data_IF_972954049905
#
_entry.id   IF_972954049905
#
_cell.length_a   1.000
_cell.length_b   1.000
_cell.length_c   1.000
_cell.angle_alpha   90.00
_cell.angle_beta   90.00
_cell.angle_gamma   90.00
#
_symmetry.space_group_name_H-M   'P 1'
#
loop_
_entity.id
_entity.type
_entity.pdbx_description
1 polymer ?
#
# COMPACT_ATOMS: atom_id res chain seq x y z
N UNK A 1 33.48 94.61 -79.65
CA UNK A 1 34.33 93.57 -78.27
C UNK A 1 32.78 92.84 -77.52
N UNK A 2 33.25 91.96 -77.27
CA UNK A 2 32.19 91.02 -76.23
C UNK A 2 30.68 90.52 -76.79
N UNK A 3 30.75 89.27 -76.82
CA UNK A 3 29.42 88.54 -76.25
C UNK A 3 27.89 88.32 -76.40
N UNK A 4 27.55 87.99 -77.80
CA UNK A 4 26.35 87.44 -77.38
C UNK A 4 25.69 85.83 -76.48
N UNK A 5 25.41 86.13 -75.31
CA UNK A 5 25.40 85.35 -74.69
C UNK A 5 23.81 84.43 -75.34
N UNK A 6 23.73 83.75 -76.23
CA UNK A 6 22.90 83.23 -76.72
C UNK A 6 21.89 82.32 -75.76
N UNK A 7 21.02 82.54 -75.06
CA UNK A 7 20.33 81.80 -74.09
C UNK A 7 19.50 80.81 -74.92
N UNK A 8 19.75 79.63 -74.23
CA UNK A 8 19.36 78.44 -74.89
C UNK A 8 17.55 78.60 -75.18
N UNK A 9 17.16 77.91 -75.85
CA UNK A 9 15.29 78.22 -75.84
C UNK A 9 14.89 77.57 -74.88
N UNK A 10 14.01 77.89 -73.90
CA UNK A 10 13.42 77.38 -72.96
C UNK A 10 12.74 75.45 -73.19
N UNK A 11 12.67 75.10 -74.09
CA UNK A 11 12.20 74.19 -74.32
C UNK A 11 13.24 73.09 -74.51
N UNK A 12 14.62 73.88 -74.86
CA UNK A 12 15.55 72.42 -75.16
C UNK A 12 16.04 72.44 -73.57
N UNK A 13 16.45 73.35 -72.95
CA UNK A 13 16.54 73.08 -71.35
C UNK A 13 15.65 72.57 -70.54
N UNK A 14 14.49 72.54 -70.98
CA UNK A 14 13.16 71.60 -70.51
C UNK A 14 13.51 70.62 -70.87
N UNK A 15 13.97 70.09 -71.60
CA UNK A 15 13.80 68.74 -72.08
C UNK A 15 15.00 67.80 -71.04
N UNK A 16 16.12 68.31 -71.18
CA UNK A 16 17.07 68.00 -70.39
C UNK A 16 16.68 67.82 -68.87
N UNK A 17 15.98 68.72 -68.65
CA UNK A 17 15.64 68.47 -66.76
C UNK A 17 14.25 67.81 -66.36
N UNK A 18 13.08 67.72 -67.80
CA UNK A 18 12.35 66.32 -68.06
C UNK A 18 13.58 65.11 -67.83
N UNK A 19 14.69 64.91 -68.89
CA UNK A 19 15.03 63.41 -69.14
C UNK A 19 15.98 63.07 -67.85
N UNK A 20 16.07 64.27 -67.16
CA UNK A 20 17.39 64.12 -66.02
C UNK A 20 16.25 63.75 -64.76
N UNK A 21 15.30 64.54 -64.98
CA UNK A 21 13.99 64.05 -63.79
C UNK A 21 13.52 62.65 -63.85
N UNK A 22 13.34 62.31 -65.39
CA UNK A 22 12.63 60.76 -65.49
C UNK A 22 13.67 60.17 -65.45
N UNK A 23 14.83 59.75 -65.44
CA UNK A 23 16.28 59.27 -64.73
C UNK A 23 16.30 59.14 -63.51
N UNK A 24 15.80 60.25 -62.56
CA UNK A 24 15.87 60.30 -61.15
C UNK A 24 14.65 59.76 -60.54
N UNK A 25 13.59 59.74 -61.20
CA UNK A 25 11.95 58.82 -60.86
C UNK A 25 12.74 57.83 -60.94
N UNK A 26 12.97 56.98 -62.60
CA UNK A 26 12.96 56.02 -62.68
C UNK A 26 14.23 54.96 -61.49
N UNK A 27 15.17 55.84 -61.18
CA UNK A 27 16.15 55.10 -60.57
C UNK A 27 15.15 55.34 -58.97
N UNK A 28 14.73 56.68 -58.38
CA UNK A 28 14.17 56.42 -57.18
C UNK A 28 12.62 54.72 -57.39
N UNK A 29 11.95 55.08 -58.39
CA UNK A 29 10.79 53.92 -58.62
C UNK A 29 11.52 52.44 -58.46
N UNK A 30 12.90 52.13 -59.07
CA UNK A 30 13.95 50.48 -59.35
C UNK A 30 14.22 50.83 -57.78
N UNK A 31 14.71 51.61 -57.17
CA UNK A 31 14.95 51.48 -55.32
C UNK A 31 14.10 50.82 -55.08
N UNK A 32 12.57 51.34 -55.42
CA UNK A 32 11.99 50.76 -54.10
C UNK A 32 10.71 49.75 -54.83
N UNK A 33 10.97 49.41 -56.09
CA UNK A 33 10.19 47.99 -56.81
C UNK A 33 11.14 47.06 -55.96
N UNK A 34 10.48 46.44 -55.15
CA UNK A 34 10.39 44.80 -54.55
C UNK A 34 9.99 44.25 -56.17
N UNK A 35 11.24 43.27 -56.10
CA UNK A 35 11.09 41.86 -56.97
C UNK A 35 10.27 40.94 -56.45
N UNK A 36 9.42 40.32 -56.70
CA UNK A 36 8.76 38.79 -56.00
C UNK A 36 9.30 37.87 -56.90
N UNK A 37 10.45 36.63 -56.40
CA UNK A 37 10.91 36.00 -56.50
C UNK A 37 10.46 34.36 -56.09
N UNK A 38 9.61 33.68 -57.05
CA UNK A 38 9.05 32.54 -56.12
C UNK A 38 9.71 31.51 -56.61
N UNK A 39 10.20 30.82 -55.03
CA UNK A 39 10.54 29.39 -55.30
C UNK A 39 9.57 28.38 -55.54
N UNK A 40 9.85 27.76 -56.40
CA UNK A 40 8.85 26.62 -56.59
C UNK A 40 9.40 24.98 -55.64
N UNK A 41 8.57 24.13 -54.94
CA UNK A 41 8.61 22.81 -54.45
C UNK A 41 7.67 22.24 -54.83
N UNK A 42 8.06 20.50 -55.28
CA UNK A 42 6.91 19.55 -54.70
C UNK A 42 6.74 19.03 -53.06
N UNK A 43 5.93 18.94 -52.87
CA UNK A 43 5.81 18.41 -51.35
C UNK A 43 5.00 17.66 -51.36
N UNK A 44 4.65 16.79 -49.84
CA UNK A 44 3.85 15.67 -49.44
C UNK A 44 3.40 16.35 -48.39
N UNK A 45 2.02 16.33 -47.95
CA UNK A 45 1.35 16.88 -46.56
C UNK A 45 1.51 15.31 -45.74
N UNK A 46 2.71 15.63 -44.71
CA UNK A 46 3.02 14.41 -43.30
C UNK A 46 2.29 15.05 -42.10
N UNK A 47 1.44 14.10 -41.37
CA UNK A 47 1.25 14.16 -40.25
C UNK A 47 2.48 14.97 -39.52
N UNK A 48 2.37 15.99 -38.85
CA UNK A 48 3.08 16.68 -37.62
C UNK A 48 3.56 15.54 -36.89
N UNK A 49 2.71 14.34 -36.01
CA UNK A 49 2.66 13.63 -35.37
C UNK A 49 3.68 11.93 -36.20
N UNK A 50 4.52 11.44 -35.74
CA UNK A 50 4.67 10.24 -35.46
C UNK A 50 3.77 9.39 -35.52
N UNK A 51 3.24 8.26 -36.11
CA UNK A 51 3.03 6.93 -36.02
C UNK A 51 3.44 6.39 -34.55
N UNK A 52 2.04 6.50 -33.77
CA UNK A 52 2.52 5.42 -32.53
C UNK A 52 2.08 4.20 -32.68
N UNK A 53 3.48 3.44 -32.21
CA UNK A 53 3.52 1.76 -31.83
C UNK A 53 2.93 1.14 -31.01
N UNK A 54 2.03 0.45 -31.05
CA UNK A 54 1.21 0.05 -29.73
C UNK A 54 1.88 -1.35 -29.79
N UNK A 55 2.61 -1.70 -28.34
CA UNK A 55 2.62 -2.91 -28.09
C UNK A 55 1.77 -3.82 -26.71
N UNK A 56 1.88 -5.00 -27.26
CA UNK A 56 1.28 -6.12 -26.45
C UNK A 56 2.57 -5.49 -24.87
N UNK A 57 1.75 -5.21 -23.91
CA UNK A 57 2.40 -5.11 -22.18
C UNK A 57 2.74 -6.82 -21.77
N UNK A 58 1.17 -7.01 -21.89
CA UNK A 58 1.25 -8.90 -21.62
C UNK A 58 1.52 -9.66 -22.09
N UNK A 59 1.49 -10.78 -22.02
CA UNK A 59 1.17 -12.38 -22.64
C UNK A 59 0.22 -12.43 -23.04
N UNK A 60 -0.63 -13.01 -24.23
CA UNK A 60 -1.69 -13.92 -24.44
C UNK A 60 -2.39 -13.88 -25.78
N UNK A 61 -3.82 -14.72 -25.55
CA UNK A 61 -4.53 -15.10 -26.59
C UNK A 61 -5.35 -14.15 -26.91
N UNK A 62 -5.18 -14.11 -28.29
CA UNK A 62 -6.40 -12.67 -29.19
C UNK A 62 -7.50 -13.64 -28.57
N UNK A 63 -8.46 -12.77 -28.09
CA UNK A 63 -9.78 -12.92 -27.81
C UNK A 63 -10.95 -11.66 -28.79
N UNK A 64 -10.66 -10.97 -29.13
CA UNK A 64 -11.57 -9.56 -29.38
C UNK A 64 -10.13 -9.25 -30.04
N UNK A 65 -10.58 -9.08 -31.61
CA UNK A 65 -10.58 -7.58 -32.17
C UNK A 65 -11.20 -6.61 -32.46
N UNK A 66 -10.79 -5.60 -32.07
CA UNK A 66 -12.63 -4.46 -31.57
C UNK A 66 -12.46 -3.40 -32.90
N UNK A 67 -11.32 -3.25 -33.47
CA UNK A 67 -10.70 -2.11 -34.86
C UNK A 67 -10.52 -2.59 -35.81
N UNK A 68 -10.73 -2.23 -37.04
CA UNK A 68 -10.44 -2.34 -37.87
C UNK A 68 -8.86 -1.26 -38.87
N UNK A 69 -8.33 -1.79 -39.85
CA UNK A 69 -7.66 -1.22 -40.39
C UNK A 69 -8.20 -0.04 -41.46
N UNK A 70 -8.04 1.36 -41.14
CA UNK A 70 -8.35 2.47 -41.71
C UNK A 70 -9.55 3.29 -40.68
N UNK A 71 -9.85 2.59 -39.96
CA UNK A 71 -11.08 3.16 -38.75
C UNK A 71 -10.17 4.07 -37.73
N UNK A 72 -11.31 4.90 -37.53
CA UNK A 72 -10.69 6.42 -36.76
C UNK A 72 -11.29 5.93 -35.67
N UNK A 73 -10.13 5.71 -34.60
CA UNK A 73 -10.52 5.52 -33.13
C UNK A 73 -10.17 6.83 -32.22
N UNK A 74 -10.93 6.64 -30.85
CA UNK A 74 -10.51 7.63 -29.51
C UNK A 74 -9.30 7.44 -28.57
N UNK A 75 -8.91 8.42 -28.12
CA UNK A 75 -8.29 7.83 -27.21
C UNK A 75 -9.14 6.93 -25.90
N UNK A 76 -8.38 5.91 -25.66
CA UNK A 76 -8.87 4.59 -24.78
C UNK A 76 -10.03 3.72 -25.82
N UNK A 77 -10.52 3.68 -26.55
CA UNK A 77 -10.68 2.70 -27.54
C UNK A 77 -10.36 1.37 -27.29
N UNK A 78 -10.80 0.47 -27.21
CA UNK A 78 -10.29 -0.83 -27.09
C UNK A 78 -9.84 -1.37 -28.85
N UNK A 79 -9.05 -1.85 -28.89
CA UNK A 79 -8.29 -2.26 -30.01
C UNK A 79 -8.09 -4.09 -30.11
N UNK A 80 -7.56 -4.61 -29.47
CA UNK A 80 -7.53 -5.81 -28.99
C UNK A 80 -7.57 -6.27 -27.40
N UNK A 81 -8.13 -6.98 -27.04
CA UNK A 81 -8.46 -8.16 -25.92
C UNK A 81 -7.89 -9.22 -25.96
N UNK A 82 -6.91 -9.34 -25.00
CA UNK A 82 -5.81 -11.06 -24.82
C UNK A 82 -7.30 -11.57 -23.88
N UNK A 83 -6.60 -12.91 -23.94
CA UNK A 83 -7.74 -13.97 -22.99
C UNK A 83 -7.16 -13.92 -21.57
N UNK A 84 -7.33 -13.33 -20.52
CA UNK A 84 -6.79 -12.82 -18.66
C UNK A 84 -7.45 -14.33 -18.52
N UNK A 85 -7.62 -14.91 -18.49
CA UNK A 85 -8.58 -16.08 -17.30
C UNK A 85 -7.15 -16.62 -16.64
N UNK A 86 -6.09 -16.46 -16.80
CA UNK A 86 -4.58 -16.75 -16.16
C UNK A 86 -4.62 -15.60 -15.10
N UNK A 87 -4.35 -14.43 -15.47
CA UNK A 87 -4.32 -12.82 -14.64
C UNK A 87 -5.48 -12.82 -13.73
N UNK A 88 -6.77 -12.93 -14.26
CA UNK A 88 -8.21 -12.99 -13.20
C UNK A 88 -7.87 -13.68 -12.14
N UNK A 89 -7.28 -14.92 -12.98
CA UNK A 89 -7.67 -16.27 -11.23
C UNK A 89 -6.59 -15.85 -10.15
N UNK A 90 -5.04 -15.38 -10.52
CA UNK A 90 -4.43 -14.72 -9.74
C UNK A 90 -4.48 -14.09 -9.35
N UNK A 91 -5.89 -12.39 -9.82
CA UNK A 91 -6.33 -11.61 -9.41
C UNK A 91 -7.28 -12.28 -8.21
N UNK A 92 -8.37 -13.08 -8.45
CA UNK A 92 -9.01 -14.13 -7.63
C UNK A 92 -8.28 -14.98 -6.28
N UNK A 93 -7.32 -15.07 -6.73
CA UNK A 93 -6.32 -15.66 -5.52
C UNK A 93 -6.21 -15.00 -4.33
N UNK A 94 -5.38 -13.84 -5.02
CA UNK A 94 -5.18 -12.57 -4.06
C UNK A 94 -5.99 -12.00 -3.53
N UNK A 95 -7.37 -11.23 -3.73
CA UNK A 95 -8.48 -11.31 -3.23
C UNK A 95 -9.33 -12.05 -1.92
N UNK A 96 -9.30 -13.23 -2.88
CA UNK A 96 -9.13 -14.41 -1.61
C UNK A 96 -8.64 -14.28 -0.24
N UNK A 97 -7.54 -14.13 -0.61
CA UNK A 97 -6.30 -14.02 1.07
C UNK A 97 -6.28 -12.95 1.33
N UNK A 98 -7.08 -11.40 0.72
CA UNK A 98 -7.13 -10.54 1.44
C UNK A 98 -8.43 -10.51 2.51
N UNK A 99 -9.26 -10.90 1.86
CA UNK A 99 -10.51 -11.26 2.73
C UNK A 99 -10.24 -12.19 3.87
N UNK A 100 -9.91 -12.98 3.72
CA UNK A 100 -9.26 -14.15 4.71
C UNK A 100 -8.30 -13.54 5.94
N UNK A 101 -7.70 -12.59 5.50
CA UNK A 101 -6.84 -11.71 6.15
C UNK A 101 -7.98 -10.52 7.38
N UNK A 102 -8.55 -9.81 6.25
CA UNK A 102 -9.50 -9.07 6.84
C UNK A 102 -10.71 -9.65 7.69
N UNK A 103 -11.19 -10.85 7.73
CA UNK A 103 -11.90 -11.49 8.88
C UNK A 103 -11.02 -11.64 10.61
N UNK A 104 -9.25 -12.37 9.91
CA UNK A 104 -8.64 -12.39 10.94
C UNK A 104 -8.57 -11.64 11.62
N UNK A 105 -8.15 -10.27 10.97
CA UNK A 105 -7.81 -8.70 11.91
C UNK A 105 -9.15 -8.48 12.45
N UNK A 106 -10.66 -8.99 11.91
CA UNK A 106 -11.34 -8.29 12.73
C UNK A 106 -11.51 -9.13 13.76
N UNK A 107 -11.66 -10.72 14.01
CA UNK A 107 -11.20 -11.05 15.19
C UNK A 107 -10.45 -10.86 15.92
N UNK A 108 -8.89 -11.15 15.79
CA UNK A 108 -7.91 -10.52 16.81
C UNK A 108 -8.16 -8.58 17.20
N UNK A 109 -8.57 -7.70 16.30
CA UNK A 109 -9.10 -6.82 17.04
C UNK A 109 -10.51 -7.13 18.42
N UNK A 110 -11.28 -7.92 17.83
CA UNK A 110 -12.52 -8.09 18.88
C UNK A 110 -11.86 -9.31 20.06
N UNK A 111 -10.60 -9.82 19.96
CA UNK A 111 -10.02 -10.69 20.95
C UNK A 111 -9.29 -9.58 22.14
N UNK A 112 -8.34 -8.38 20.92
CA UNK A 112 -7.79 -7.56 21.79
C UNK A 112 -8.33 -6.32 22.70
N UNK A 113 -9.51 -6.06 22.32
CA UNK A 113 -10.69 -5.39 23.47
C UNK A 113 -10.94 -6.02 24.32
N UNK A 114 -10.55 -7.32 24.88
CA UNK A 114 -11.03 -8.00 25.99
C UNK A 114 -12.33 -8.57 26.11
N UNK A 115 -12.89 -8.22 24.92
CA UNK A 115 -14.73 -8.53 25.02
C UNK A 115 -14.98 -10.41 24.12
N UNK A 116 -14.89 -10.70 25.68
CA UNK A 116 -14.88 -12.51 25.17
C UNK A 116 -16.13 -13.11 24.84
N UNK A 117 -17.19 -12.25 25.20
CA UNK A 117 -18.66 -12.83 25.16
C UNK A 117 -19.39 -12.67 24.26
N UNK A 118 -19.02 -11.61 23.63
CA UNK A 118 -19.64 -10.97 22.28
C UNK A 118 -19.60 -12.16 20.82
N UNK A 119 -20.81 -12.17 20.00
CA UNK A 119 -20.79 -13.22 18.87
C UNK A 119 -19.32 -12.27 18.20
N UNK A 120 -18.54 -12.77 17.15
CA UNK A 120 -17.30 -12.17 16.06
C UNK A 120 -18.46 -11.37 15.17
N UNK A 121 -18.19 -9.57 14.91
CA UNK A 121 -18.59 -9.00 14.23
C UNK A 121 -18.05 -9.31 12.89
N UNK A 122 -17.75 -10.24 11.96
CA UNK A 122 -17.77 -10.30 10.38
C UNK A 122 -17.94 -9.11 9.75
N UNK A 123 -17.51 -9.17 8.54
CA UNK A 123 -17.47 -7.73 8.23
C UNK A 123 -18.73 -8.02 6.70
N UNK A 124 -19.51 -7.03 6.74
CA UNK A 124 -20.60 -7.33 5.61
C UNK A 124 -20.26 -7.93 4.42
N UNK A 125 -19.25 -7.33 4.09
CA UNK A 125 -18.74 -7.67 2.60
C UNK A 125 -18.40 -9.03 2.44
N UNK A 126 -17.60 -9.37 3.45
CA UNK A 126 -17.33 -11.26 3.61
C UNK A 126 -18.24 -11.72 3.52
N UNK A 127 -19.18 -11.49 4.50
CA UNK A 127 -20.45 -12.75 5.37
C UNK A 127 -21.34 -12.63 3.48
N UNK A 128 -21.10 -11.88 2.90
CA UNK A 128 -22.24 -12.02 1.78
C UNK A 128 -21.43 -13.05 0.15
N UNK A 129 -19.99 -12.76 0.21
CA UNK A 129 -19.07 -13.42 -0.62
C UNK A 129 -18.76 -14.71 -0.42
N UNK A 130 -18.56 -14.56 0.83
CA UNK A 130 -17.56 -15.68 1.47
C UNK A 130 -18.20 -16.39 3.03
N UNK A 131 -19.35 -16.42 3.15
CA UNK A 131 -19.83 -16.90 4.65
C UNK A 131 -18.87 -17.69 5.29
N UNK A 132 -18.43 -18.77 4.55
CA UNK A 132 -17.54 -20.19 5.28
C UNK A 132 -16.20 -19.48 5.99
N UNK A 133 -15.89 -18.47 5.43
CA UNK A 133 -14.81 -17.70 5.93
C UNK A 133 -14.92 -17.21 7.71
N UNK A 134 -16.27 -16.40 7.76
CA UNK A 134 -16.61 -15.79 8.90
C UNK A 134 -17.25 -16.97 9.93
N UNK A 135 -17.79 -18.23 9.28
CA UNK A 135 -18.00 -19.77 10.00
C UNK A 135 -16.49 -20.14 10.54
N UNK A 136 -15.90 -20.28 9.84
CA UNK A 136 -14.72 -20.72 10.18
C UNK A 136 -13.78 -20.05 11.83
N UNK A 137 -13.61 -18.59 11.59
CA UNK A 137 -12.99 -17.55 12.73
C UNK A 137 -14.05 -17.71 13.83
N UNK A 138 -15.33 -17.60 13.49
CA UNK A 138 -16.42 -18.02 14.40
C UNK A 138 -16.05 -19.03 15.22
N UNK A 139 -15.89 -20.33 14.49
CA UNK A 139 -15.53 -21.87 15.54
C UNK A 139 -13.78 -21.69 15.96
N UNK A 140 -13.61 -21.05 15.50
CA UNK A 140 -12.15 -20.47 15.58
C UNK A 140 -12.01 -19.62 17.84
N UNK A 141 -12.44 -18.72 17.33
CA UNK A 141 -13.01 -17.48 18.80
C UNK A 141 -13.54 -18.33 20.03
N UNK A 142 -14.66 -19.41 19.64
CA UNK A 142 -15.22 -19.72 20.55
C UNK A 142 -14.30 -20.97 20.80
N UNK A 143 -13.52 -21.88 20.26
CA UNK A 143 -12.47 -22.75 20.40
C UNK A 143 -11.51 -22.40 21.89
N UNK A 144 -10.79 -21.15 21.26
CA UNK A 144 -9.72 -19.91 22.01
C UNK A 144 -10.79 -19.14 23.31
N UNK A 145 -11.67 -19.28 22.91
CA UNK A 145 -12.11 -18.66 24.57
C UNK A 145 -12.32 -19.78 25.73
N UNK A 146 -12.58 -20.74 25.12
CA UNK A 146 -13.01 -22.04 26.16
C UNK A 146 -11.93 -23.13 26.73
N UNK A 147 -10.51 -22.80 25.69
CA UNK A 147 -9.20 -22.64 26.08
C UNK A 147 -8.99 -22.20 27.20
N UNK A 148 -9.03 -20.58 27.15
CA UNK A 148 -8.61 -19.78 27.92
C UNK A 148 -9.29 -19.89 29.20
N UNK A 149 -10.80 -20.09 29.28
CA UNK A 149 -11.90 -20.21 30.34
C UNK A 149 -11.24 -21.68 31.12
N UNK A 150 -10.80 -22.72 30.20
CA UNK A 150 -10.32 -24.04 31.11
C UNK A 150 -8.98 -23.64 31.91
N UNK A 151 -7.90 -23.12 31.10
CA UNK A 151 -7.01 -22.73 31.83
C UNK A 151 -7.41 -21.81 32.56
N UNK A 152 -7.79 -20.66 33.00
CA UNK A 152 -8.46 -19.81 33.87
C UNK A 152 -8.79 -20.42 35.32
N UNK A 153 -9.86 -21.75 35.38
CA UNK A 153 -10.09 -22.50 35.74
C UNK A 153 -9.51 -23.32 36.65
N UNK A 154 -8.61 -24.04 36.14
CA UNK A 154 -6.85 -24.73 36.46
C UNK A 154 -6.21 -23.39 37.60
N UNK A 155 -5.58 -22.30 36.81
CA UNK A 155 -4.86 -21.74 37.80
C UNK A 155 -6.05 -21.52 39.15
N UNK A 156 -6.67 -20.70 38.84
CA UNK A 156 -8.08 -20.54 39.93
C UNK A 156 -8.42 -21.79 41.29
N UNK A 157 -8.50 -23.00 40.47
CA UNK A 157 -8.04 -24.16 41.66
C UNK A 157 -6.86 -23.74 42.22
N UNK A 158 -5.31 -23.94 41.82
CA UNK A 158 -4.06 -23.56 42.19
C UNK A 158 -3.98 -22.62 43.38
N UNK A 159 -5.03 -21.70 43.35
CA UNK A 159 -4.60 -20.14 44.14
C UNK A 159 -5.62 -21.11 45.44
N UNK A 160 -7.03 -21.23 44.91
CA UNK A 160 -7.95 -22.07 46.42
C UNK A 160 -7.28 -23.35 46.97
N UNK A 161 -6.90 -23.86 46.20
CA UNK A 161 -5.49 -24.91 46.90
C UNK A 161 -4.36 -24.25 47.75
N UNK A 162 -3.51 -23.63 47.34
CA UNK A 162 -2.80 -22.26 48.31
C UNK A 162 -3.27 -21.33 49.13
N UNK A 163 -4.30 -21.02 48.98
CA UNK A 163 -4.80 -20.10 50.15
C UNK A 163 -5.42 -21.36 51.53
N UNK A 164 -5.84 -22.62 50.65
CA UNK A 164 -6.52 -23.81 51.81
C UNK A 164 -4.76 -24.22 52.41
N UNK A 165 -4.25 -24.24 51.64
CA UNK A 165 -2.61 -24.57 52.40
C UNK A 165 -1.92 -23.71 53.57
N UNK A 166 -2.44 -22.37 53.43
CA UNK A 166 -2.52 -20.87 54.09
C UNK A 166 -2.53 -21.34 55.61
N UNK A 167 -4.32 -21.20 54.87
CA UNK A 167 -5.57 -22.11 56.26
C UNK A 167 -5.14 -22.56 57.38
N UNK A 168 -4.51 -23.78 56.72
CA UNK A 168 -4.12 -24.89 57.71
C UNK A 168 -2.53 -24.67 58.46
N UNK A 169 -2.23 -23.87 58.13
CA UNK A 169 -0.71 -23.71 58.63
C UNK A 169 -0.79 -22.93 59.50
N UNK A 170 -1.90 -21.53 59.40
CA UNK A 170 -2.29 -20.62 60.39
C UNK A 170 -3.10 -21.30 61.72
N UNK A 171 -3.91 -22.42 61.41
CA UNK A 171 -4.91 -23.18 62.17
C UNK A 171 -3.35 -24.02 63.13
N UNK A 172 -2.72 -24.64 62.54
CA UNK A 172 -1.57 -24.84 63.23
C UNK A 172 -0.53 -24.05 64.50
N UNK A 173 -0.36 -22.54 63.31
CA UNK A 173 0.60 -22.21 64.20
C UNK A 173 -0.41 -21.82 65.19
N UNK A 174 -1.92 -21.75 65.11
CA UNK A 174 -2.79 -20.98 66.25
C UNK A 174 -2.81 -22.06 67.70
N UNK A 175 -2.74 -23.37 66.51
CA UNK A 175 -2.57 -24.45 67.96
C UNK A 175 -1.38 -24.31 68.78
N UNK A 176 -0.21 -23.89 68.30
CA UNK A 176 0.81 -24.25 68.59
C UNK A 176 1.20 -23.13 70.08
N UNK A 177 0.26 -21.35 69.28
CA UNK A 177 0.65 -20.62 70.13
C UNK A 177 -0.19 -20.61 71.62
N UNK A 178 -1.38 -21.50 71.59
CA UNK A 178 -2.04 -21.80 72.67
C UNK A 178 -1.21 -22.74 73.27
N UNK A 179 -0.76 -23.82 72.80
CA UNK A 179 -0.34 -24.70 73.73
C UNK A 179 1.38 -24.15 74.34
N UNK A 180 2.25 -23.18 73.76
CA UNK A 180 3.33 -22.26 74.26
C UNK A 180 2.61 -21.67 75.34
N UNK A 181 1.46 -20.69 75.35
CA UNK A 181 0.73 -19.94 76.40
C UNK A 181 0.42 -20.87 77.42
N UNK A 182 -0.13 -21.91 77.42
CA UNK A 182 -0.50 -22.59 78.74
C UNK A 182 0.89 -23.23 78.95
N UNK A 183 1.94 -23.36 78.49
CA UNK A 183 3.45 -23.95 78.72
C UNK A 183 4.31 -22.28 79.89
N UNK A 184 4.37 -21.73 79.35
CA UNK A 184 4.63 -20.65 79.56
C UNK A 184 4.21 -20.47 81.20
N UNK A 185 2.63 -20.23 80.85
CA UNK A 185 2.31 -20.30 82.79
C UNK A 185 2.86 -21.47 83.38
N UNK A 186 2.82 -22.62 82.44
CA UNK A 186 3.45 -23.68 83.53
C UNK A 186 5.19 -23.77 84.25
N UNK A 187 5.23 -22.90 83.34
CA UNK A 187 7.26 -22.63 83.46
C UNK A 187 7.07 -21.25 84.51
N UNK A 188 6.75 -20.32 84.79
CA UNK A 188 6.50 -19.59 85.19
C UNK A 188 6.40 -20.13 86.86
N UNK A 189 5.07 -20.90 86.85
CA UNK A 189 4.52 -21.39 88.41
C UNK A 189 5.65 -22.38 88.96
N UNK A 190 6.29 -22.94 88.24
CA UNK A 190 7.28 -23.90 88.52
C UNK A 190 8.48 -23.24 88.59
N UNK A 191 8.74 -22.19 88.17
CA UNK A 191 10.28 -21.53 88.60
C UNK A 191 9.95 -20.56 89.70
N UNK A 192 8.92 -20.34 90.23
CA UNK A 192 8.23 -19.35 91.73
C UNK A 192 8.32 -20.46 92.77
N UNK A 193 8.11 -21.97 92.40
CA UNK A 193 7.71 -22.51 93.52
C UNK A 193 9.57 -23.35 93.62
N UNK A 194 10.51 -23.46 92.66
CA UNK A 194 11.82 -23.45 92.43
C UNK A 194 12.77 -22.64 93.81
N UNK A 195 12.15 -20.97 92.92
CA UNK A 195 12.57 -20.27 93.87
C UNK A 195 12.49 -20.32 95.29
N UNK A 196 11.60 -20.67 95.52
CA UNK A 196 10.90 -21.00 97.68
C UNK A 196 11.38 -22.62 97.96
N UNK A 197 11.82 -23.55 96.93
CA UNK A 197 13.00 -24.63 97.30
C UNK A 197 11.60 -25.65 97.29
N UNK A 198 10.76 -25.66 97.03
CA UNK A 198 9.40 -26.06 96.90
C UNK A 198 9.17 -27.59 95.50
N UNK A 199 10.15 -27.00 94.88
CA UNK A 199 10.50 -28.42 93.81
C UNK A 199 12.03 -28.25 93.81
N UNK A 200 12.27 -29.12 92.63
CA UNK A 200 13.61 -29.60 91.85
C UNK A 200 13.98 -28.77 91.01
N UNK A 201 14.71 -28.75 90.87
CA UNK A 201 15.88 -27.90 89.57
C UNK A 201 15.82 -28.66 88.26
N UNK A 202 15.58 -29.54 88.58
CA UNK A 202 15.47 -30.50 86.98
C UNK A 202 14.13 -30.47 86.58
N UNK A 203 13.26 -30.15 87.52
CA UNK A 203 11.76 -30.06 86.84
C UNK A 203 11.28 -28.95 85.87
N UNK A 204 12.17 -27.70 86.83
CA UNK A 204 12.27 -26.39 85.88
C UNK A 204 12.98 -26.76 84.64
N UNK A 205 14.09 -27.21 84.43
CA UNK A 205 14.61 -27.15 83.12
C UNK A 205 13.85 -28.48 82.29
N UNK A 206 13.48 -29.16 82.44
CA UNK A 206 11.81 -29.80 81.72
C UNK A 206 11.02 -29.28 81.36
N UNK A 207 10.37 -28.40 81.43
CA UNK A 207 9.29 -27.33 81.52
C UNK A 207 10.11 -26.63 80.36
N UNK A 208 10.99 -26.07 80.64
CA UNK A 208 12.21 -25.19 80.31
C UNK A 208 12.29 -25.67 78.84
N UNK A 209 12.71 -26.83 78.48
CA UNK A 209 12.84 -27.65 77.08
C UNK A 209 11.34 -27.82 76.37
N UNK A 210 10.63 -27.62 76.86
CA UNK A 210 9.40 -28.24 76.09
C UNK A 210 8.70 -26.87 75.58
N UNK A 211 9.10 -25.55 76.37
CA UNK A 211 8.67 -24.48 76.20
C UNK A 211 9.55 -24.02 74.80
N UNK A 212 10.83 -24.22 74.90
CA UNK A 212 11.72 -23.92 74.19
C UNK A 212 11.16 -24.42 72.81
N UNK A 213 11.03 -26.21 72.68
CA UNK A 213 10.54 -27.00 72.14
C UNK A 213 9.60 -26.08 70.31
N UNK A 214 8.63 -25.78 71.80
CA UNK A 214 7.00 -25.31 71.23
C UNK A 214 7.45 -24.06 70.70
N UNK A 215 8.16 -22.96 70.96
CA UNK A 215 8.61 -21.50 70.22
C UNK A 215 9.67 -21.76 69.38
N UNK A 216 10.28 -23.14 69.39
CA UNK A 216 10.80 -23.61 67.90
C UNK A 216 10.02 -24.16 66.95
N UNK A 217 9.34 -24.79 67.51
CA UNK A 217 7.96 -25.50 66.43
C UNK A 217 7.39 -24.09 65.81
N UNK A 218 6.89 -23.02 66.59
CA UNK A 218 5.50 -21.69 66.30
C UNK A 218 6.61 -20.77 65.29
N UNK A 219 7.96 -20.60 65.37
CA UNK A 219 9.10 -20.46 64.70
C UNK A 219 8.63 -20.63 63.33
N UNK A 220 9.37 -21.95 63.46
CA UNK A 220 9.11 -22.51 61.93
C UNK A 220 7.56 -22.60 61.08
N UNK A 221 6.63 -22.56 61.93
CA UNK A 221 5.35 -22.83 61.28
C UNK A 221 5.06 -20.55 61.24
N UNK A 222 5.65 -20.65 61.53
CA UNK A 222 5.45 -19.00 61.25
C UNK A 222 6.57 -18.47 59.60
N UNK A 223 7.51 -19.25 59.49
CA UNK A 223 8.26 -19.28 58.24
C UNK A 223 7.42 -19.92 57.46
N UNK A 224 6.85 -21.09 57.91
CA UNK A 224 5.59 -21.88 56.43
C UNK A 224 4.90 -21.15 56.59
N UNK A 225 4.41 -20.28 56.93
CA UNK A 225 2.86 -19.19 56.44
C UNK A 225 3.47 -18.60 55.56
N UNK A 226 5.03 -17.13 55.96
CA UNK A 226 5.34 -16.51 54.95
C UNK A 226 5.67 -17.34 53.70
N UNK A 227 6.11 -18.41 53.38
CA UNK A 227 6.36 -19.10 52.06
C UNK A 227 5.00 -19.06 51.55
N UNK A 228 4.13 -19.66 52.27
CA UNK A 228 2.32 -20.07 51.88
C UNK A 228 2.08 -18.68 51.06
N UNK A 229 1.70 -17.68 52.08
CA UNK A 229 2.00 -16.43 50.89
C UNK A 229 2.20 -16.13 50.32
N UNK A 230 3.54 -16.24 49.82
CA UNK A 230 4.37 -16.03 48.63
C UNK A 230 3.92 -16.83 47.51
N UNK A 231 3.94 -17.62 48.14
CA UNK A 231 2.84 -18.85 47.20
C UNK A 231 1.97 -18.60 46.24
N UNK A 232 0.90 -17.98 47.18
CA UNK A 232 -0.47 -17.35 46.65
C UNK A 232 -0.05 -16.07 46.27
N UNK A 233 0.89 -15.50 46.11
CA UNK A 233 1.28 -14.12 45.49
C UNK A 233 1.55 -14.72 43.81
N UNK A 234 2.73 -15.79 44.25
CA UNK A 234 3.01 -16.04 42.51
C UNK A 234 1.76 -16.82 41.93
N UNK A 235 0.94 -17.88 42.73
CA UNK A 235 -0.10 -17.94 41.76
C UNK A 235 -1.31 -17.21 41.31
N UNK A 236 -1.45 -15.70 42.02
CA UNK A 236 -2.00 -14.94 41.81
C UNK A 236 -1.42 -13.96 40.78
N UNK A 237 -0.01 -13.87 40.46
CA UNK A 237 0.63 -13.23 39.13
C UNK A 237 0.49 -14.32 38.03
N UNK A 238 0.44 -15.50 38.59
CA UNK A 238 0.35 -16.49 36.97
C UNK A 238 -1.60 -16.48 36.38
N UNK A 239 -2.20 -16.12 37.66
CA UNK A 239 -3.98 -16.06 36.68
C UNK A 239 -3.71 -14.57 36.34
N UNK A 240 -3.04 -13.27 36.54
CA UNK A 240 -2.95 -12.17 35.45
C UNK A 240 -1.97 -12.50 34.65
N UNK A 241 -1.42 -12.57 34.67
CA UNK A 241 -0.47 -13.23 33.68
C UNK A 241 -1.27 -13.97 32.04
N UNK A 242 -1.89 -14.95 31.98
CA UNK A 242 -2.41 -15.61 31.61
C UNK A 242 -3.10 -14.67 30.73
N UNK A 243 -3.64 -13.43 31.33
CA UNK A 243 -4.76 -12.51 30.58
C UNK A 243 -4.27 -11.39 29.54
N UNK A 244 -2.48 -11.28 29.94
CA UNK A 244 -1.67 -10.30 29.53
C UNK A 244 -0.88 -10.96 28.04
N UNK A 245 -0.90 -12.75 28.50
CA UNK A 245 0.08 -13.31 27.48
C UNK A 245 -1.45 -13.43 26.49
N UNK A 246 -2.54 -13.43 26.45
CA UNK A 246 -3.65 -13.83 25.44
C UNK A 246 -3.71 -12.46 25.05
N UNK A 247 -3.78 -11.25 25.30
CA UNK A 247 -3.72 -10.05 24.65
C UNK A 247 -2.62 -9.34 23.86
N UNK A 248 -1.26 -10.23 24.21
CA UNK A 248 0.41 -9.87 23.68
C UNK A 248 -0.09 -10.85 22.38
N UNK A 249 -0.45 -12.05 22.69
CA UNK A 249 -0.40 -12.96 21.65
C UNK A 249 -1.60 -12.64 20.18
N UNK A 250 -2.56 -11.86 20.53
CA UNK A 250 -3.71 -10.99 20.16
C UNK A 250 -3.32 -9.93 18.90
N UNK A 251 -2.37 -8.90 20.29
CA UNK A 251 -1.76 -7.70 19.33
C UNK A 251 -0.15 -8.64 18.34
N UNK A 252 0.24 -9.55 18.78
CA UNK A 252 1.08 -9.55 17.87
C UNK A 252 0.62 -10.57 16.77
N UNK A 253 -0.28 -11.28 16.69
CA UNK A 253 -1.01 -11.64 15.35
C UNK A 253 -1.33 -10.80 14.67
N UNK A 254 -1.96 -9.99 15.19
CA UNK A 254 -2.83 -8.77 14.54
C UNK A 254 -1.42 -7.67 14.23
N UNK A 255 -0.76 -7.78 14.46
CA UNK A 255 0.80 -6.62 13.50
C UNK A 255 1.19 -7.34 12.61
N UNK A 256 1.10 -9.15 12.22
CA UNK A 256 1.34 -9.87 11.52
C UNK A 256 0.56 -9.50 10.35
N UNK A 257 -1.03 -9.90 10.66
CA UNK A 257 -2.10 -9.68 9.89
C UNK A 257 -1.71 -8.52 8.73
N UNK A 258 -1.81 -7.72 9.52
CA UNK A 258 -2.07 -6.38 8.93
C UNK A 258 -0.82 -6.35 8.00
N UNK A 259 0.42 -6.59 7.98
CA UNK A 259 1.49 -6.86 7.72
C UNK A 259 1.70 -7.38 6.10
N UNK A 260 1.34 -8.48 6.75
CA UNK A 260 0.46 -9.36 5.50
C UNK A 260 -1.21 -9.43 4.62
N UNK A 261 -1.72 -8.42 5.41
CA UNK A 261 -2.76 -7.75 4.02
C UNK A 261 -1.68 -6.45 3.40
N UNK A 262 -0.67 -5.75 4.01
CA UNK A 262 -0.37 -4.82 3.41
C UNK A 262 0.46 -4.91 2.28
N UNK A 263 1.06 -6.17 1.98
CA UNK A 263 1.39 -7.04 1.09
C UNK A 263 0.55 -7.11 -0.05
N UNK A 264 -0.50 -8.53 0.87
CA UNK A 264 -1.65 -8.53 -0.78
C UNK A 264 -2.11 -7.42 -1.07
N UNK A 265 -2.23 -6.59 -0.41
CA UNK A 265 -3.12 -5.46 -0.90
C UNK A 265 -2.20 -4.58 -2.02
N UNK A 266 -0.74 -5.15 -2.12
CA UNK A 266 -0.06 -3.99 -3.27
C UNK A 266 0.08 -5.11 -4.45
N UNK A 267 0.07 -6.16 -3.33
CA UNK A 267 -0.08 -7.61 -4.91
C UNK A 267 -1.49 -7.26 -5.86
N UNK A 268 -2.46 -7.20 -4.92
CA UNK A 268 -3.41 -6.76 -5.53
C UNK A 268 -3.64 -6.15 -6.55
N UNK A 269 -3.38 -5.03 -6.17
CA UNK A 269 -2.59 -3.60 -7.16
C UNK A 269 -2.10 -3.72 -8.27
N UNK A 270 -1.33 -4.87 -8.49
CA UNK A 270 -0.11 -4.89 -9.45
C UNK A 270 -0.53 -5.81 -10.58
N UNK A 271 -1.54 -6.84 -9.69
CA UNK A 271 -2.79 -8.07 -10.23
C UNK A 271 -4.10 -7.19 -11.16
N UNK A 272 -4.47 -6.57 -10.71
CA UNK A 272 -5.63 -5.63 -11.25
C UNK A 272 -4.92 -4.74 -12.63
N UNK A 273 -3.72 -4.01 -12.11
CA UNK A 273 -2.73 -3.39 -13.72
C UNK A 273 -2.71 -4.55 -14.47
N UNK A 274 -2.16 -5.79 -14.57
CA UNK A 274 -2.03 -6.66 -14.99
C UNK A 274 -3.63 -7.18 -16.01
N UNK A 275 -4.62 -7.52 -15.08
CA UNK A 275 -5.69 -7.55 -15.94
C UNK A 275 -6.19 -6.47 -16.80
N UNK A 276 -5.73 -5.31 -16.30
CA UNK A 276 -6.62 -3.94 -17.20
C UNK A 276 -5.62 -4.00 -18.40
N UNK A 277 -4.02 -4.39 -18.52
CA UNK A 277 -2.92 -4.24 -19.60
C UNK A 277 -3.17 -5.38 -20.24
N UNK A 278 -4.33 -6.66 -20.03
CA UNK A 278 -4.64 -7.49 -21.12
C UNK A 278 -5.64 -6.82 -22.53
N UNK A 279 -6.60 -5.62 -22.01
CA UNK A 279 -6.99 -4.30 -22.77
C UNK A 279 -6.10 -3.88 -23.65
N UNK A 280 -6.37 -3.86 -24.44
CA UNK A 280 -4.99 -3.01 -25.44
C UNK A 280 -6.28 -1.80 -25.90
N UNK A 281 -5.27 -1.04 -25.50
CA UNK A 281 -6.36 0.51 -25.87
C UNK A 281 -5.43 1.77 -26.85
N UNK A 282 -5.97 2.72 -27.14
CA UNK A 282 -5.35 3.57 -28.41
C UNK A 282 -4.71 4.78 -27.25
N UNK A 283 -3.67 5.03 -27.13
CA UNK A 283 -3.12 6.01 -26.32
C UNK A 283 -3.45 7.74 -26.61
N UNK A 284 -3.96 7.64 -28.22
CA UNK A 284 -4.48 9.01 -28.91
C UNK A 284 -5.90 8.66 -29.21
N UNK A 285 -6.04 10.03 -30.10
CA UNK A 285 -6.99 10.26 -31.25
C UNK A 285 -6.34 9.69 -32.62
N UNK A 286 -6.57 8.90 -33.17
CA UNK A 286 -6.08 8.03 -34.68
C UNK A 286 -6.93 7.95 -35.15
N UNK A 287 -6.30 7.50 -36.81
CA UNK A 287 -6.45 6.18 -37.31
C UNK A 287 -5.81 5.05 -37.58
N UNK A 288 -6.34 4.48 -37.64
CA UNK A 288 -5.09 2.51 -37.54
C UNK A 288 -5.04 2.67 -38.89
N UNK A 289 -3.33 2.68 -38.56
CA UNK A 289 -2.71 2.32 -39.99
C UNK A 289 -2.05 1.28 -40.43
N UNK A 290 -1.91 0.50 -39.29
CA UNK A 290 -1.54 -1.10 -38.96
C UNK A 290 -1.92 -1.87 -38.23
N UNK A 291 -2.03 -3.49 -38.46
CA UNK A 291 -2.49 -4.33 -37.71
C UNK A 291 -2.19 -5.54 -37.68
N UNK A 292 -0.90 -5.51 -36.83
CA UNK A 292 0.30 -6.76 -37.15
C UNK A 292 -0.58 -8.01 -36.74
N UNK A 293 -1.51 -8.10 -35.71
CA UNK A 293 -2.13 -9.17 -35.42
C UNK A 293 -3.53 -9.06 -35.67
N UNK A 294 -3.98 -9.85 -36.43
CA UNK A 294 -5.64 -9.45 -37.21
C UNK A 294 -6.70 -11.27 -37.25
N UNK A 295 -5.25 -12.33 -36.27
CA UNK A 295 -5.88 -13.33 -36.36
C UNK A 295 -6.59 -13.86 -35.02
N UNK A 296 -7.76 -14.64 -34.82
CA UNK A 296 -8.68 -14.59 -33.50
C UNK A 296 -7.90 -15.80 -32.93
N UNK A 297 -7.52 -16.13 -31.51
CA UNK A 297 -6.63 -17.39 -31.10
C UNK A 297 -5.19 -17.18 -31.66
N UNK A 298 -4.48 -15.72 -32.32
CA UNK A 298 -3.00 -16.06 -32.13
C UNK A 298 -2.44 -15.64 -31.01
N UNK A 299 -1.68 -15.93 -30.59
CA UNK A 299 -0.28 -15.89 -29.11
C UNK A 299 0.29 -14.99 -29.35
N UNK A 300 -0.03 -13.63 -28.50
CA UNK A 300 0.75 -12.84 -28.76
C UNK A 300 2.04 -12.72 -27.45
N UNK A 301 3.42 -12.01 -27.73
CA UNK A 301 4.35 -12.13 -26.68
C UNK A 301 4.44 -10.10 -26.22
N UNK A 302 4.77 -10.70 -25.04
CA UNK A 302 4.81 -9.18 -24.56
C UNK A 302 6.12 -8.49 -25.63
N UNK A 303 5.39 -7.15 -26.00
CA UNK A 303 6.45 -6.59 -26.39
C UNK A 303 6.67 -6.69 -28.05
N UNK A 304 5.73 -7.47 -28.15
CA UNK A 304 5.25 -7.70 -29.81
C UNK A 304 4.33 -6.47 -30.37
N UNK A 305 4.77 -6.11 -31.54
CA UNK A 305 3.86 -4.97 -32.13
C UNK A 305 1.98 -5.61 -32.57
N UNK A 306 1.25 -4.34 -31.87
CA UNK A 306 -0.01 -4.96 -32.30
C UNK A 306 -0.64 -3.98 -33.59
N UNK A 307 -1.16 -2.70 -32.85
CA UNK A 307 -1.36 -1.94 -34.01
C UNK A 307 -0.79 -0.49 -34.17
N UNK A 308 -0.44 0.10 -35.23
CA UNK A 308 0.29 1.27 -35.43
C UNK A 308 -0.78 2.31 -35.68
N UNK A 309 -0.88 3.55 -35.00
CA UNK A 309 -2.10 4.53 -34.75
C UNK A 309 -1.56 5.74 -35.28
N UNK A 310 -1.68 6.42 -36.70
CA UNK A 310 -1.75 8.13 -36.94
C UNK A 310 -2.48 8.78 -36.07
N UNK A 311 -1.60 9.85 -35.48
CA UNK A 311 -2.44 10.62 -34.76
C UNK A 311 -3.35 12.00 -35.88
N UNK A 312 -4.72 12.09 -35.54
CA UNK A 312 -5.01 13.02 -36.12
C UNK A 312 -4.64 14.52 -35.95
N UNK A 313 -3.27 14.70 -35.75
CA UNK A 313 -3.36 15.90 -34.92
C UNK A 313 -4.24 16.65 -36.19
N UNK A 314 -4.23 18.11 -35.28
CA UNK A 314 -4.25 19.34 -36.42
C UNK A 314 -3.88 19.83 -37.32
N UNK A 315 -2.36 19.76 -36.77
CA UNK A 315 -1.39 20.52 -37.53
C UNK A 315 -0.93 19.56 -38.46
N UNK A 316 -0.92 19.78 -39.55
CA UNK A 316 -0.61 18.97 -40.77
C UNK A 316 0.92 19.76 -41.18
N UNK A 317 1.95 19.26 -41.34
CA UNK A 317 3.45 19.58 -42.18
C UNK A 317 2.97 19.40 -43.43
N UNK A 318 3.69 20.31 -44.52
CA UNK A 318 4.21 20.49 -45.68
C UNK A 318 5.45 20.36 -45.94
N UNK A 319 6.32 18.37 -46.10
CA UNK A 319 7.83 18.30 -46.48
C UNK A 319 7.74 18.62 -48.01
N UNK A 320 7.84 20.16 -48.33
CA UNK A 320 8.60 20.28 -49.81
C UNK A 320 9.86 20.46 -49.82
N UNK A 321 10.22 19.77 -51.36
CA UNK A 321 11.56 19.51 -51.89
C UNK A 321 11.47 20.65 -52.67
N UNK A 322 12.59 21.25 -52.49
CA UNK A 322 13.29 22.74 -53.14
C UNK A 322 14.22 22.39 -54.14
N UNK A 323 14.46 22.89 -55.27
CA UNK A 323 15.12 22.88 -55.89
C UNK A 323 17.00 23.64 -55.10
N UNK A 324 18.15 22.72 -55.34
CA UNK A 324 19.13 23.27 -54.57
C UNK A 324 19.81 24.74 -55.18
N UNK A 325 18.84 25.18 -56.35
CA UNK A 325 19.04 26.87 -57.04
C UNK A 325 18.88 27.51 -56.71
N UNK A 326 17.16 27.16 -55.86
CA UNK A 326 16.31 28.10 -54.97
C UNK A 326 16.75 28.60 -53.83
N UNK A 327 17.48 27.46 -52.76
CA UNK A 327 17.79 27.44 -51.59
C UNK A 327 18.02 28.73 -50.80
N UNK A 328 19.12 29.53 -51.48
CA UNK A 328 19.00 30.57 -51.25
C UNK A 328 18.58 31.81 -50.85
N UNK A 329 17.41 31.71 -51.40
CA UNK A 329 15.97 32.63 -51.40
C UNK A 329 14.80 32.00 -50.32
N UNK A 330 15.01 31.22 -49.55
CA UNK A 330 14.08 30.37 -48.49
C UNK A 330 14.63 30.80 -47.37
N UNK A 331 13.96 31.75 -46.28
CA UNK A 331 14.07 31.72 -44.87
C UNK A 331 13.03 30.99 -43.92
N UNK A 332 13.16 30.84 -42.95
CA UNK A 332 12.43 30.94 -41.76
C UNK A 332 11.62 31.70 -41.60
N UNK A 333 10.37 31.73 -41.58
CA UNK A 333 9.18 32.11 -41.12
C UNK A 333 8.50 33.21 -42.09
N UNK A 334 9.08 32.71 -43.69
CA UNK A 334 8.20 33.40 -44.60
C UNK A 334 6.86 33.00 -45.09
N UNK A 335 6.49 33.56 -45.49
CA UNK A 335 4.18 32.99 -45.85
C UNK A 335 4.98 32.08 -46.92
N UNK A 336 4.33 30.74 -46.70
CA UNK A 336 4.18 29.83 -48.32
C UNK A 336 2.78 29.80 -48.68
N UNK A 337 2.31 30.03 -49.97
CA UNK A 337 1.48 29.65 -50.49
C UNK A 337 1.03 28.49 -51.10
N UNK A 338 0.43 27.32 -50.36
CA UNK A 338 0.37 25.63 -50.76
C UNK A 338 -1.27 25.87 -51.66
N UNK A 339 -0.67 24.79 -52.80
CA UNK A 339 -1.57 24.39 -53.58
C UNK A 339 -1.80 23.06 -53.60
N UNK A 340 -2.73 22.92 -53.06
CA UNK A 340 -3.31 21.02 -52.86
C UNK A 340 -3.90 20.77 -53.95
N UNK A 341 -3.45 19.83 -55.14
CA UNK A 341 -4.11 19.39 -56.35
C UNK A 341 -4.92 18.01 -55.64
N UNK A 342 -5.77 17.73 -56.28
CA UNK A 342 -7.27 16.86 -56.20
C UNK A 342 -7.16 15.28 -56.35
N UNK A 343 -5.24 15.13 -57.34
CA UNK A 343 -5.24 13.90 -57.49
C UNK A 343 -4.07 13.53 -57.68
N UNK A 344 -3.10 12.88 -57.83
CA UNK A 344 -1.51 12.60 -57.66
C UNK A 344 -0.64 13.26 -58.83
#
# INVERSE_FOLDING_TARGET
MLAREDRPPLFASASVYIIGALFVCFTAWASFAEVDEIARGEGKVIPASKTQIIQASEAGVVQEIAVQIGQTVKKNDLIIRLDNSGNTSSLGEEQAKARALQARIARLQFEQSGNVEGSFPCPAEIQKVAPEICDNEQKLLVARRDNFEVKLSVLKSRLDQREKELDEATANADRLSKSLAVSDQETALVESMVKKGLMAKTEQIRVEREQTDLHGQLNLAGETIKKSKAAITEAQLQVNELGLQLQQEALSDLTQALADLSVVDETIRGATDKVARTDIRSPVDGIVNTLDVNTLGAFVQPGAVVAGIVPTSETLLVEARVSPRDVAFIQPDQEALIKVTAYD
#
